data_IF_253025185754
#
_entry.id   IF_253025185754
#
_cell.length_a   1.000
_cell.length_b   1.000
_cell.length_c   1.000
_cell.angle_alpha   90.00
_cell.angle_beta   90.00
_cell.angle_gamma   90.00
#
_symmetry.space_group_name_H-M   'P 1'
#
loop_
_entity.id
_entity.type
_entity.pdbx_description
1 polymer ?
#
# COMPACT_ATOMS: atom_id res chain seq x y z
N UNK A 1 -57.48 6.85 -18.69
CA UNK A 1 -57.83 7.91 -17.91
C UNK A 1 -58.30 7.96 -16.21
N UNK A 2 -56.99 8.00 -15.51
CA UNK A 2 -56.94 7.36 -14.43
C UNK A 2 -57.62 8.27 -12.97
N UNK A 3 -57.78 7.51 -12.06
CA UNK A 3 -58.23 8.35 -10.82
C UNK A 3 -57.86 7.91 -9.47
N UNK A 4 -56.88 8.20 -9.20
CA UNK A 4 -55.87 7.79 -8.28
C UNK A 4 -54.61 9.29 -7.68
N UNK A 5 -55.09 10.40 -7.68
CA UNK A 5 -54.51 11.35 -6.83
C UNK A 5 -55.19 12.36 -5.96
N UNK A 6 -55.45 12.08 -4.78
CA UNK A 6 -55.93 12.89 -3.74
C UNK A 6 -55.40 12.58 -2.02
N UNK A 7 -53.54 11.73 -2.21
CA UNK A 7 -53.63 11.79 -0.61
C UNK A 7 -53.37 13.08 -0.37
N UNK A 8 -53.83 14.03 0.80
CA UNK A 8 -53.74 15.14 1.39
C UNK A 8 -52.60 15.19 1.63
N UNK A 9 -51.80 16.56 1.92
CA UNK A 9 -50.90 16.38 2.47
C UNK A 9 -51.12 17.09 4.52
N UNK A 10 -52.23 17.08 4.51
CA UNK A 10 -52.98 17.17 5.95
C UNK A 10 -53.36 15.47 6.58
N UNK A 11 -52.86 14.46 6.03
CA UNK A 11 -52.24 13.23 5.80
C UNK A 11 -50.88 13.23 6.19
N UNK A 12 -50.36 13.68 5.47
CA UNK A 12 -48.79 13.33 5.70
C UNK A 12 -48.10 13.89 6.83
N UNK A 13 -48.99 15.63 6.99
CA UNK A 13 -48.45 16.27 8.02
C UNK A 13 -48.84 15.78 9.54
N UNK A 14 -50.53 15.42 9.35
CA UNK A 14 -50.87 14.63 10.53
C UNK A 14 -50.06 13.10 11.05
N UNK A 15 -49.77 12.37 10.09
CA UNK A 15 -48.46 11.17 9.97
C UNK A 15 -47.42 11.59 10.84
N UNK A 16 -46.43 13.02 10.43
CA UNK A 16 -45.27 13.55 10.80
C UNK A 16 -45.75 14.26 12.74
N UNK A 17 -46.76 14.88 12.87
CA UNK A 17 -47.38 15.25 13.69
C UNK A 17 -47.25 14.28 14.60
N UNK A 18 -48.34 13.02 14.94
CA UNK A 18 -48.06 11.69 15.81
C UNK A 18 -46.88 11.11 15.49
N UNK A 19 -46.04 11.10 15.21
CA UNK A 19 -44.70 10.19 15.01
C UNK A 19 -44.29 11.45 15.88
N UNK A 20 -44.06 12.60 15.62
CA UNK A 20 -43.43 13.30 16.12
C UNK A 20 -43.69 13.37 18.19
N UNK A 21 -45.02 13.49 18.57
CA UNK A 21 -45.50 13.02 19.91
C UNK A 21 -45.07 11.32 20.64
N UNK A 22 -45.59 10.99 19.54
CA UNK A 22 -45.13 9.73 20.12
C UNK A 22 -42.97 9.30 20.49
N UNK A 23 -42.38 9.98 19.53
CA UNK A 23 -41.03 10.25 20.00
C UNK A 23 -41.06 11.14 21.07
N UNK A 24 -41.44 12.00 21.42
CA UNK A 24 -41.27 12.88 22.13
C UNK A 24 -41.69 12.27 23.60
N UNK A 25 -42.40 10.86 23.96
CA UNK A 25 -42.71 10.46 24.90
C UNK A 25 -41.35 9.26 24.78
N UNK A 26 -41.13 8.43 23.76
CA UNK A 26 -40.07 7.27 23.63
C UNK A 26 -39.73 8.07 22.70
N UNK A 27 -38.33 8.16 22.47
CA UNK A 27 -37.39 9.06 21.91
C UNK A 27 -37.12 7.98 20.59
N UNK A 28 -36.93 8.45 19.27
CA UNK A 28 -36.57 7.40 18.50
C UNK A 28 -35.59 7.04 17.99
N UNK A 29 -35.45 5.50 18.27
CA UNK A 29 -33.93 5.13 17.61
C UNK A 29 -33.35 5.31 16.53
N UNK A 30 -32.20 6.02 16.54
CA UNK A 30 -31.51 6.45 15.37
C UNK A 30 -31.00 4.68 14.85
N UNK A 31 -31.41 5.05 13.26
CA UNK A 31 -31.24 3.69 12.10
C UNK A 31 -29.56 4.17 11.60
N UNK A 32 -28.92 3.03 10.99
CA UNK A 32 -28.01 3.06 10.20
C UNK A 32 -28.48 4.22 8.89
N UNK A 33 -29.90 3.83 8.51
CA UNK A 33 -30.08 4.84 7.67
C UNK A 33 -30.08 6.20 7.65
N UNK A 34 -30.45 6.82 9.23
CA UNK A 34 -30.43 8.00 9.22
C UNK A 34 -28.90 8.80 9.58
N UNK A 35 -27.91 7.79 10.16
CA UNK A 35 -26.41 8.06 9.97
C UNK A 35 -25.93 8.27 8.55
N UNK A 36 -26.62 7.27 7.08
CA UNK A 36 -25.85 7.61 6.21
C UNK A 36 -27.24 8.91 5.52
N UNK A 37 -28.27 8.94 5.86
CA UNK A 37 -28.79 10.33 5.29
C UNK A 37 -28.01 11.73 5.60
N UNK A 38 -27.86 11.80 7.02
CA UNK A 38 -26.72 12.75 7.99
C UNK A 38 -25.35 12.80 6.93
N UNK A 39 -24.68 11.71 6.79
CA UNK A 39 -23.72 11.69 5.89
C UNK A 39 -23.57 12.31 4.44
N UNK A 40 -24.56 11.52 4.13
CA UNK A 40 -24.82 11.97 2.24
C UNK A 40 -25.64 13.73 2.46
N UNK A 41 -26.13 14.07 3.92
CA UNK A 41 -26.55 15.72 3.59
C UNK A 41 -25.56 16.80 2.98
N UNK A 42 -26.56 17.90 3.01
CA UNK A 42 -25.12 19.07 2.55
C UNK A 42 -24.66 19.64 3.28
N UNK A 43 -23.30 19.62 3.54
CA UNK A 43 -22.90 20.71 4.69
C UNK A 43 -22.44 22.15 4.35
N UNK A 44 -22.67 22.76 5.18
CA UNK A 44 -22.69 24.14 4.97
C UNK A 44 -20.86 24.91 5.32
N UNK A 45 -19.82 25.12 4.28
CA UNK A 45 -18.84 25.54 4.52
C UNK A 45 -18.70 26.91 4.82
N UNK A 46 -18.31 27.36 6.28
CA UNK A 46 -18.46 28.51 7.06
C UNK A 46 -17.39 28.58 7.83
N UNK A 47 -17.02 29.94 8.01
CA UNK A 47 -16.31 30.56 9.34
C UNK A 47 -14.60 30.01 9.08
N UNK A 48 -13.60 29.28 9.98
CA UNK A 48 -12.80 28.63 9.51
C UNK A 48 -12.86 27.84 8.48
N UNK A 49 -13.89 26.99 8.18
CA UNK A 49 -14.08 26.31 7.32
C UNK A 49 -14.58 26.32 6.04
N UNK A 50 -14.17 27.70 5.74
CA UNK A 50 -14.24 28.15 4.01
C UNK A 50 -13.48 27.48 3.03
N UNK A 51 -14.71 27.89 1.78
CA UNK A 51 -13.73 26.80 0.47
C UNK A 51 -12.98 28.04 -0.45
N UNK A 52 -11.78 27.74 -0.62
CA UNK A 52 -11.42 28.68 -1.46
C UNK A 52 -11.37 28.46 -2.75
N UNK A 53 -12.29 29.64 -3.56
CA UNK A 53 -12.80 29.39 -4.70
C UNK A 53 -11.71 29.82 -5.47
N UNK A 54 -11.18 28.62 -6.64
CA UNK A 54 -10.29 29.37 -7.53
C UNK A 54 -10.28 30.56 -8.40
N UNK A 55 -12.06 30.68 -9.04
CA UNK A 55 -12.55 31.62 -10.05
C UNK A 55 -12.63 32.74 -8.70
N UNK A 56 -12.73 32.92 -8.05
CA UNK A 56 -12.94 34.23 -6.63
C UNK A 56 -11.10 34.70 -6.26
N UNK A 57 -10.48 33.64 -6.34
CA UNK A 57 -9.17 33.85 -5.69
C UNK A 57 -9.15 34.11 -3.88
N UNK A 58 -9.97 33.64 -3.54
CA UNK A 58 -10.18 34.10 -1.74
C UNK A 58 -11.40 33.32 -1.08
N UNK A 59 -11.44 32.69 0.15
CA UNK A 59 -12.05 32.14 0.62
C UNK A 59 -13.78 32.66 0.41
N UNK A 60 -14.03 31.15 0.25
CA UNK A 60 -16.13 31.80 0.47
C UNK A 60 -16.60 31.10 1.07
N UNK A 61 -17.75 31.34 2.17
CA UNK A 61 -19.34 30.44 2.64
C UNK A 61 -19.58 29.29 0.92
N UNK A 62 -19.58 27.82 0.84
CA UNK A 62 -19.95 26.98 0.07
C UNK A 62 -21.08 26.52 0.57
N UNK A 63 -21.18 25.38 0.27
CA UNK A 63 -22.52 24.28 0.40
C UNK A 63 -21.35 22.53 -0.24
N UNK A 64 -21.28 21.82 0.44
CA UNK A 64 -20.59 20.24 0.33
C UNK A 64 -21.42 19.43 0.13
N UNK A 65 -21.59 18.23 -0.38
CA UNK A 65 -22.50 17.26 -0.56
C UNK A 65 -21.60 16.27 -1.42
N UNK A 66 -21.75 14.69 -0.97
CA UNK A 66 -20.90 13.82 -1.43
C UNK A 66 -21.95 12.79 -1.73
N UNK A 67 -22.36 12.06 -2.51
CA UNK A 67 -22.83 10.83 -3.83
C UNK A 67 -21.75 10.31 -4.37
N UNK A 68 -22.08 8.33 -4.23
CA UNK A 68 -21.79 7.27 -4.14
C UNK A 68 -21.22 7.10 -5.59
N UNK A 69 -19.83 7.41 -6.81
CA UNK A 69 -20.55 7.17 -7.95
C UNK A 69 -19.94 5.89 -8.41
N UNK A 70 -19.53 4.88 -7.49
CA UNK A 70 -19.79 3.23 -7.66
C UNK A 70 -20.10 2.69 -6.45
N UNK A 71 -20.65 1.56 -6.35
CA UNK A 71 -20.86 0.98 -5.32
C UNK A 71 -19.39 -0.43 -5.37
N UNK A 72 -18.77 -0.98 -4.08
CA UNK A 72 -17.93 -1.60 -4.04
C UNK A 72 -19.06 -3.25 -3.79
N UNK A 73 -18.15 -4.25 -3.95
CA UNK A 73 -18.88 -5.55 -3.42
C UNK A 73 -18.86 -6.04 -1.98
N UNK A 74 -17.67 -5.15 -1.43
CA UNK A 74 -18.12 -5.41 0.03
C UNK A 74 -17.70 -3.83 0.17
N UNK A 75 -19.39 -3.36 1.16
CA UNK A 75 -19.56 -2.27 1.86
C UNK A 75 -18.78 -2.09 3.61
N UNK A 76 -17.89 -1.17 3.50
CA UNK A 76 -17.76 -1.00 5.01
C UNK A 76 -18.43 0.16 5.33
N UNK A 77 -18.75 0.52 6.41
CA UNK A 77 -19.74 1.75 7.41
C UNK A 77 -18.73 1.43 8.73
N UNK A 78 -18.09 2.65 9.04
CA UNK A 78 -17.71 3.09 10.22
C UNK A 78 -18.42 3.77 10.71
N UNK A 79 -19.29 3.78 12.41
CA UNK A 79 -19.56 4.28 13.04
C UNK A 79 -18.62 5.11 13.38
N UNK A 80 -18.89 6.37 13.17
CA UNK A 80 -18.01 7.27 14.29
C UNK A 80 -18.04 7.87 15.60
N UNK A 81 -17.95 7.04 16.24
CA UNK A 81 -18.59 6.73 18.44
C UNK A 81 -17.56 7.59 18.87
N UNK A 82 -16.01 7.79 18.32
CA UNK A 82 -15.29 7.91 19.34
C UNK A 82 -15.33 9.69 18.94
N UNK A 83 -15.12 10.99 20.00
CA UNK A 83 -14.49 12.14 19.50
C UNK A 83 -13.57 12.06 20.90
N UNK A 84 -12.45 12.79 19.96
CA UNK A 84 -10.95 13.08 20.65
C UNK A 84 -11.23 14.89 21.09
N UNK A 85 -10.97 15.54 22.51
CA UNK A 85 -10.99 16.61 22.38
C UNK A 85 -9.76 16.38 23.13
N UNK A 86 -8.92 18.25 23.08
CA UNK A 86 -7.79 18.36 23.83
C UNK A 86 -7.49 17.86 25.21
N UNK A 87 -8.54 18.01 26.13
CA UNK A 87 -8.45 17.87 27.08
C UNK A 87 -9.35 16.54 27.32
N UNK A 88 -10.00 15.61 26.77
CA UNK A 88 -10.72 14.61 27.26
C UNK A 88 -10.90 13.62 25.90
N UNK A 89 -11.44 12.35 25.89
CA UNK A 89 -11.70 11.67 25.11
C UNK A 89 -13.37 10.68 25.11
N UNK A 90 -14.41 10.86 24.48
CA UNK A 90 -15.34 10.41 24.57
C UNK A 90 -15.80 9.47 23.41
N UNK A 91 -16.90 8.64 23.91
CA UNK A 91 -17.39 7.76 23.05
C UNK A 91 -18.77 7.28 22.86
N UNK A 92 -19.90 7.71 21.70
CA UNK A 92 -20.78 7.64 21.61
C UNK A 92 -21.67 6.23 22.34
N UNK A 93 -21.84 5.71 23.02
CA UNK A 93 -22.81 4.57 23.36
C UNK A 93 -24.22 4.15 22.68
N UNK A 94 -24.82 5.61 22.48
CA UNK A 94 -26.10 5.68 21.83
C UNK A 94 -26.15 4.12 20.54
N UNK A 95 -27.08 3.63 20.95
CA UNK A 95 -27.88 2.40 19.89
C UNK A 95 -27.96 2.85 18.87
N UNK A 96 -27.62 1.83 17.52
CA UNK A 96 -27.83 2.36 16.30
C UNK A 96 -28.35 1.51 15.80
N UNK A 97 -29.67 1.51 15.10
CA UNK A 97 -30.11 -0.09 14.54
C UNK A 97 -29.69 -0.01 13.10
N UNK A 98 -29.75 -1.49 13.20
CA UNK A 98 -28.99 -1.66 11.14
C UNK A 98 -29.58 -3.18 10.83
N UNK A 99 -29.99 -3.31 9.79
CA UNK A 99 -30.86 -4.27 9.05
C UNK A 99 -29.79 -5.88 8.75
N UNK A 100 -29.89 -6.85 9.11
CA UNK A 100 -28.82 -7.71 8.94
C UNK A 100 -29.15 -8.23 7.40
N UNK A 101 -30.34 -8.12 6.19
CA UNK A 101 -30.25 -8.08 4.97
C UNK A 101 -31.01 -6.97 4.77
N UNK A 102 -30.71 -6.24 3.50
CA UNK A 102 -31.64 -5.57 2.04
C UNK A 102 -31.27 -3.85 2.40
N UNK A 103 -30.04 -3.87 3.14
CA UNK A 103 -30.06 -2.46 3.15
C UNK A 103 -29.22 -1.47 1.66
N UNK A 104 -29.76 -1.21 1.05
CA UNK A 104 -31.04 0.06 0.17
C UNK A 104 -29.77 1.14 0.34
N UNK A 105 -28.96 1.19 -0.81
CA UNK A 105 -27.77 2.56 -0.79
C UNK A 105 -28.60 3.30 -2.11
N UNK A 106 -29.81 2.58 -2.85
CA UNK A 106 -30.15 3.40 -3.84
C UNK A 106 -30.23 5.35 -3.49
N UNK A 107 -30.85 5.73 -2.30
CA UNK A 107 -31.06 7.09 -1.92
C UNK A 107 -29.59 8.25 -2.26
N UNK A 108 -27.93 7.43 -1.97
CA UNK A 108 -27.15 8.14 -1.96
C UNK A 108 -26.13 8.23 -3.11
N UNK A 109 -26.39 7.32 -4.42
CA UNK A 109 -26.26 7.40 -5.86
C UNK A 109 -25.63 8.51 -5.91
N UNK A 110 -24.69 8.90 -7.15
CA UNK A 110 -24.81 9.45 -8.42
C UNK A 110 -25.72 9.29 -9.27
N UNK A 111 -25.93 10.19 -10.28
CA UNK A 111 -26.64 9.95 -11.26
C UNK A 111 -26.25 9.18 -12.23
N UNK A 112 -24.75 9.41 -12.28
CA UNK A 112 -23.94 8.43 -13.30
C UNK A 112 -23.49 7.17 -12.71
N UNK A 113 -23.91 6.74 -11.28
CA UNK A 113 -23.56 5.03 -10.94
C UNK A 113 -23.90 4.28 -11.55
N UNK A 114 -23.87 3.58 -11.84
CA UNK A 114 -24.43 2.27 -12.31
C UNK A 114 -25.56 1.56 -10.90
N UNK A 115 -26.53 0.85 -11.56
CA UNK A 115 -27.66 -0.04 -10.72
C UNK A 115 -27.89 -1.31 -11.09
N UNK A 116 -26.50 -1.71 -11.08
CA UNK A 116 -27.18 -3.67 -11.39
C UNK A 116 -27.04 -3.98 -10.20
N UNK A 117 -26.49 -3.32 -8.70
CA UNK A 117 -27.42 -3.84 -7.57
C UNK A 117 -27.01 -2.54 -6.42
N UNK A 118 -27.86 -2.55 -5.60
CA UNK A 118 -27.94 -1.46 -4.64
C UNK A 118 -28.13 -1.73 -3.65
N UNK A 119 -28.66 -3.11 -3.17
CA UNK A 119 -29.25 -3.76 -1.97
C UNK A 119 -27.75 -4.86 -1.34
N UNK A 120 -27.90 -4.45 -0.24
CA UNK A 120 -26.68 -5.34 0.87
C UNK A 120 -26.81 -5.95 2.00
N UNK A 121 -26.84 -7.10 2.26
CA UNK A 121 -26.54 -7.98 3.47
C UNK A 121 -25.18 -8.02 4.33
N UNK A 122 -25.44 -8.12 5.36
CA UNK A 122 -24.50 -8.04 6.42
C UNK A 122 -23.58 -9.41 6.55
N UNK A 123 -22.33 -9.16 6.88
CA UNK A 123 -21.37 -10.42 6.59
C UNK A 123 -20.74 -10.49 7.38
N UNK A 124 -20.26 -9.10 8.44
CA UNK A 124 -19.89 -9.33 9.52
C UNK A 124 -20.28 -7.92 10.28
N UNK A 125 -19.75 -7.80 11.82
CA UNK A 125 -19.98 -6.47 12.30
C UNK A 125 -18.68 -6.60 13.55
N UNK A 126 -17.77 -5.45 13.74
CA UNK A 126 -17.06 -5.39 14.80
C UNK A 126 -17.62 -4.74 15.97
N UNK A 127 -17.31 -4.88 17.06
CA UNK A 127 -18.30 -4.50 18.19
C UNK A 127 -16.93 -3.97 19.30
N UNK A 128 -17.11 -2.60 19.55
CA UNK A 128 -16.17 -2.38 20.42
C UNK A 128 -17.18 -2.27 22.28
N UNK A 129 -16.46 -2.62 23.13
CA UNK A 129 -17.01 -3.08 24.41
C UNK A 129 -16.25 -1.48 25.24
N UNK A 130 -16.14 -0.93 26.16
CA UNK A 130 -16.05 -0.18 27.12
C UNK A 130 -16.01 1.30 26.38
N UNK A 131 -14.46 2.15 26.84
CA UNK A 131 -15.11 3.71 26.76
C UNK A 131 -13.73 3.84 25.42
N UNK A 132 -13.46 4.99 25.60
CA UNK A 132 -12.51 5.84 24.78
C UNK A 132 -11.02 5.85 25.09
N UNK A 133 -10.40 5.42 26.62
CA UNK A 133 -9.50 5.63 26.76
C UNK A 133 -8.94 3.71 27.22
N UNK A 134 -9.86 2.95 27.39
CA UNK A 134 -9.92 1.24 27.51
C UNK A 134 -11.03 0.76 27.34
N UNK A 135 -10.85 -0.60 26.56
CA UNK A 135 -11.83 -1.03 25.74
C UNK A 135 -11.67 -2.26 25.12
N UNK A 136 -12.51 -3.22 24.91
CA UNK A 136 -12.29 -4.62 23.82
C UNK A 136 -12.73 -4.48 22.92
N UNK A 137 -12.58 -5.15 22.46
CA UNK A 137 -12.93 -5.49 20.62
C UNK A 137 -13.29 -6.84 20.37
N UNK A 138 -14.85 -7.22 19.58
CA UNK A 138 -14.97 -8.56 19.36
C UNK A 138 -15.56 -8.61 17.79
N UNK A 139 -15.97 -9.44 17.54
CA UNK A 139 -16.62 -9.61 15.72
C UNK A 139 -17.72 -10.77 15.95
N UNK A 140 -18.63 -10.04 15.07
CA UNK A 140 -19.56 -11.36 14.67
C UNK A 140 -19.80 -11.43 13.37
N UNK A 141 -19.59 -12.77 12.76
CA UNK A 141 -19.62 -13.00 11.73
C UNK A 141 -20.68 -13.86 10.97
N UNK A 142 -21.12 -14.21 9.64
CA UNK A 142 -21.97 -14.97 8.83
C UNK A 142 -20.98 -16.08 8.45
N UNK A 143 -20.91 -17.18 9.43
CA UNK A 143 -20.11 -18.69 8.48
C UNK A 143 -21.32 -19.10 7.26
N UNK A 144 -20.97 -18.87 6.03
CA UNK A 144 -21.46 -18.76 4.81
C UNK A 144 -21.59 -20.78 4.11
N UNK A 145 -20.99 -21.53 5.41
CA UNK A 145 -20.42 -23.31 4.48
C UNK A 145 -21.89 -23.35 5.62
N UNK A 146 -22.53 -22.72 6.54
CA UNK A 146 -23.87 -23.36 7.55
C UNK A 146 -25.00 -22.15 7.54
N UNK A 147 -24.41 -20.89 7.23
CA UNK A 147 -25.23 -19.60 7.09
C UNK A 147 -25.77 -19.77 8.71
N UNK A 148 -24.69 -20.10 9.88
CA UNK A 148 -24.85 -19.78 11.48
C UNK A 148 -23.79 -18.52 11.64
N UNK A 149 -24.60 -17.53 12.53
CA UNK A 149 -23.86 -16.42 12.80
C UNK A 149 -22.48 -17.00 14.27
N UNK A 150 -21.17 -16.43 14.28
CA UNK A 150 -20.60 -16.54 15.40
C UNK A 150 -19.95 -15.26 15.94
N UNK A 151 -20.16 -15.23 17.03
CA UNK A 151 -18.91 -14.50 17.64
C UNK A 151 -17.48 -14.68 17.89
N UNK A 152 -16.65 -13.88 18.04
CA UNK A 152 -15.30 -14.24 17.97
C UNK A 152 -14.84 -13.31 18.87
N UNK A 153 -14.27 -13.81 20.14
CA UNK A 153 -13.80 -13.01 21.25
C UNK A 153 -12.22 -13.58 21.75
N UNK A 154 -11.47 -12.86 21.68
CA UNK A 154 -10.09 -13.51 21.11
C UNK A 154 -9.77 -14.59 20.71
N UNK A 155 -10.09 -15.51 21.27
CA UNK A 155 -9.55 -17.65 21.55
C UNK A 155 -10.80 -18.39 21.36
N UNK A 156 -11.92 -17.87 21.96
CA UNK A 156 -13.14 -18.13 21.78
C UNK A 156 -14.06 -17.92 20.01
N UNK A 157 -15.06 -18.47 20.22
CA UNK A 157 -15.56 -18.90 19.17
C UNK A 157 -17.33 -19.22 19.16
N UNK A 158 -18.01 -18.68 19.39
CA UNK A 158 -19.51 -18.91 20.13
C UNK A 158 -20.37 -19.18 18.93
N UNK A 159 -21.60 -19.70 18.59
CA UNK A 159 -22.40 -19.85 18.04
C UNK A 159 -23.47 -18.44 18.46
N UNK A 160 -24.38 -17.96 17.39
CA UNK A 160 -24.86 -16.85 18.31
C UNK A 160 -26.29 -16.46 17.39
N UNK A 161 -27.35 -16.19 17.93
CA UNK A 161 -28.59 -16.00 17.38
C UNK A 161 -28.17 -14.79 16.45
N UNK A 162 -29.11 -14.74 15.35
CA UNK A 162 -28.97 -13.22 14.92
C UNK A 162 -29.78 -12.29 15.34
N UNK A 163 -30.26 -12.33 16.36
CA UNK A 163 -30.92 -11.46 17.08
C UNK A 163 -29.72 -10.72 18.20
N UNK A 164 -29.05 -11.84 18.12
CA UNK A 164 -27.61 -11.26 19.24
C UNK A 164 -27.01 -9.95 18.65
N UNK A 165 -26.69 -10.32 17.09
CA UNK A 165 -25.94 -9.60 16.06
C UNK A 165 -27.09 -8.39 16.03
N UNK A 166 -28.24 -8.91 15.72
CA UNK A 166 -28.78 -6.99 15.45
C UNK A 166 -28.65 -6.26 16.45
N UNK A 167 -28.36 -6.31 18.21
CA UNK A 167 -28.80 -5.90 19.16
C UNK A 167 -27.22 -5.33 19.65
N UNK A 168 -26.03 -5.47 18.96
CA UNK A 168 -24.47 -5.39 19.38
C UNK A 168 -24.41 -3.83 19.63
N UNK A 169 -23.41 -3.51 20.08
CA UNK A 169 -22.73 -2.51 20.18
C UNK A 169 -21.62 -2.04 18.84
N UNK A 170 -22.44 -2.39 17.38
CA UNK A 170 -21.55 -2.15 16.14
C UNK A 170 -20.86 -0.77 16.25
N UNK A 171 -19.75 -0.81 15.75
CA UNK A 171 -18.49 -0.04 15.59
C UNK A 171 -18.25 -0.10 14.18
N UNK A 172 -17.71 -0.77 13.62
CA UNK A 172 -17.62 -0.78 11.51
C UNK A 172 -18.98 -2.49 11.02
N UNK A 173 -19.21 -2.11 10.81
CA UNK A 173 -20.19 -2.82 10.02
C UNK A 173 -19.94 -3.34 8.33
N UNK A 174 -19.88 -4.49 8.10
CA UNK A 174 -19.03 -4.96 6.66
C UNK A 174 -20.29 -5.47 6.11
N UNK A 175 -20.99 -4.87 5.09
CA UNK A 175 -21.93 -5.38 4.17
C UNK A 175 -21.46 -6.44 2.95
N UNK A 176 -21.81 -7.63 2.62
CA UNK A 176 -21.85 -7.36 1.23
C UNK A 176 -22.72 -7.04 -0.38
N UNK A 177 -22.89 -7.13 -1.45
CA UNK A 177 -23.63 -7.34 -2.07
C UNK A 177 -24.39 -8.12 -2.82
N UNK A 178 -25.49 -7.87 -2.77
CA UNK A 178 -26.20 -8.80 -2.94
C UNK A 178 -26.58 -8.83 -4.47
N UNK A 179 -27.63 -10.43 -5.01
CA UNK A 179 -27.93 -10.15 -6.55
C UNK A 179 -28.53 -11.66 -6.35
N UNK A 180 -29.72 -11.35 -6.60
CA UNK A 180 -30.59 -13.01 -6.72
C UNK A 180 -29.98 -13.52 -8.15
N UNK A 181 -29.38 -12.55 -9.44
CA UNK A 181 -29.28 -13.00 -10.48
C UNK A 181 -27.91 -14.05 -10.30
N UNK A 182 -27.04 -13.77 -9.72
CA UNK A 182 -25.63 -13.98 -9.18
C UNK A 182 -26.08 -15.69 -8.34
N UNK A 183 -27.35 -15.33 -7.64
CA UNK A 183 -27.78 -16.64 -6.74
C UNK A 183 -27.69 -18.00 -7.60
N UNK A 184 -28.50 -17.28 -8.44
CA UNK A 184 -29.04 -18.47 -9.80
C UNK A 184 -28.06 -18.76 -10.64
N UNK A 185 -27.06 -18.03 -10.88
CA UNK A 185 -25.76 -18.12 -12.00
C UNK A 185 -24.91 -19.43 -11.35
N UNK A 186 -25.02 -19.25 -9.97
CA UNK A 186 -24.02 -20.30 -9.09
C UNK A 186 -24.97 -21.35 -8.94
N UNK A 187 -26.30 -21.62 -8.78
CA UNK A 187 -26.96 -22.79 -8.55
C UNK A 187 -26.89 -23.41 -9.84
N UNK A 188 -26.83 -22.60 -11.06
CA UNK A 188 -26.79 -23.43 -12.33
C UNK A 188 -25.47 -23.77 -12.63
N UNK A 189 -24.09 -22.80 -12.11
CA UNK A 189 -23.00 -23.71 -12.38
C UNK A 189 -22.58 -24.95 -12.01
N UNK A 190 -22.99 -24.64 -10.46
CA UNK A 190 -23.44 -26.35 -9.49
C UNK A 190 -23.99 -27.50 -10.69
N UNK A 191 -25.25 -27.22 -10.77
CA UNK A 191 -26.16 -27.86 -11.79
C UNK A 191 -24.77 -28.64 -12.75
N UNK A 192 -24.61 -27.86 -13.54
CA UNK A 192 -23.47 -28.31 -14.63
C UNK A 192 -22.13 -29.06 -14.25
N UNK A 193 -21.77 -28.74 -13.13
CA UNK A 193 -20.71 -29.52 -12.50
C UNK A 193 -20.93 -30.87 -11.69
N UNK A 194 -22.56 -30.80 -11.51
CA UNK A 194 -22.43 -32.34 -10.55
C UNK A 194 -23.04 -33.28 -12.25
N UNK A 195 -23.71 -32.31 -13.27
CA UNK A 195 -24.11 -33.36 -14.00
C UNK A 195 -22.89 -34.10 -15.29
N UNK A 196 -21.58 -33.04 -15.05
CA UNK A 196 -20.43 -32.89 -16.13
C UNK A 196 -19.47 -34.14 -14.88
N UNK A 197 -19.39 -34.18 -14.02
CA UNK A 197 -18.77 -34.60 -12.80
C UNK A 197 -18.19 -36.34 -13.70
N UNK A 198 -19.00 -37.03 -14.19
CA UNK A 198 -18.86 -38.29 -14.66
C UNK A 198 -18.56 -38.45 -16.44
N UNK A 199 -18.63 -37.66 -17.07
CA UNK A 199 -18.61 -37.37 -18.46
C UNK A 199 -17.07 -37.31 -18.81
N UNK A 200 -16.41 -38.05 -19.66
CA UNK A 200 -15.32 -38.33 -20.58
C UNK A 200 -14.78 -36.42 -21.09
N UNK A 201 -14.82 -35.63 -20.75
CA UNK A 201 -14.49 -34.60 -21.83
C UNK A 201 -13.18 -34.64 -22.06
N UNK A 202 -13.46 -34.32 -23.61
CA UNK A 202 -12.14 -34.77 -24.99
C UNK A 202 -11.09 -33.18 -24.37
N UNK A 203 -11.55 -32.41 -23.67
CA UNK A 203 -10.84 -31.03 -23.43
C UNK A 203 -11.24 -31.36 -21.81
N UNK A 204 -10.48 -30.19 -21.06
CA UNK A 204 -9.87 -29.98 -19.46
C UNK A 204 -9.65 -27.99 -20.22
N UNK A 205 -10.87 -27.62 -19.21
CA UNK A 205 -10.54 -26.20 -19.49
C UNK A 205 -10.06 -25.81 -18.17
N UNK A 206 -9.17 -24.49 -17.61
CA UNK A 206 -8.50 -24.48 -16.65
C UNK A 206 -9.11 -22.78 -16.49
N UNK A 207 -9.25 -22.71 -15.37
CA UNK A 207 -9.19 -21.23 -14.73
C UNK A 207 -9.23 -20.77 -13.10
N UNK A 208 -8.79 -19.13 -12.81
CA UNK A 208 -8.19 -19.12 -11.65
C UNK A 208 -9.30 -19.50 -10.37
N UNK A 209 -8.62 -20.02 -9.37
CA UNK A 209 -9.14 -19.56 -8.53
C UNK A 209 -9.26 -18.57 -7.72
N UNK A 210 -8.98 -17.34 -8.42
CA UNK A 210 -8.96 -15.82 -7.47
C UNK A 210 -10.25 -15.70 -8.36
N UNK A 211 -10.92 -15.39 -9.86
CA UNK A 211 -11.69 -15.51 -10.58
C UNK A 211 -12.82 -16.71 -9.79
N UNK A 212 -12.55 -18.00 -9.55
CA UNK A 212 -13.49 -18.60 -8.57
C UNK A 212 -14.02 -17.88 -7.21
N UNK A 213 -12.92 -17.52 -6.64
CA UNK A 213 -13.19 -17.05 -4.99
C UNK A 213 -14.12 -15.56 -5.59
N UNK A 214 -13.93 -15.07 -6.49
CA UNK A 214 -14.60 -14.04 -6.75
C UNK A 214 -16.19 -14.15 -7.07
N UNK A 215 -16.21 -15.16 -7.97
CA UNK A 215 -17.45 -15.93 -8.69
C UNK A 215 -18.72 -16.06 -7.58
N UNK A 216 -17.63 -16.96 -6.53
CA UNK A 216 -18.36 -17.50 -5.33
C UNK A 216 -19.36 -16.23 -4.27
N UNK A 217 -17.71 -15.13 -4.46
CA UNK A 217 -18.58 -13.98 -3.21
C UNK A 217 -19.12 -12.58 -3.78
N UNK A 218 -18.68 -11.90 -4.82
CA UNK A 218 -18.64 -11.12 -4.94
C UNK A 218 -20.55 -11.04 -5.69
N UNK A 219 -21.34 -10.19 -6.27
CA UNK A 219 -22.48 -9.50 -6.67
C UNK A 219 -21.80 -9.40 -8.54
N UNK A 220 -20.49 -9.15 -8.69
CA UNK A 220 -20.29 -9.07 -9.67
C UNK A 220 -18.78 -9.57 -9.71
N UNK A 221 -18.12 -10.57 -10.49
CA UNK A 221 -16.97 -11.16 -9.83
C UNK A 221 -15.99 -10.16 -11.22
N UNK A 222 -16.61 -9.60 -11.93
CA UNK A 222 -15.93 -9.49 -13.53
C UNK A 222 -15.33 -10.50 -14.51
N UNK A 223 -14.84 -9.92 -15.89
CA UNK A 223 -14.53 -10.66 -16.86
C UNK A 223 -13.54 -12.02 -16.09
N UNK A 224 -13.97 -13.44 -17.26
CA UNK A 224 -12.89 -14.02 -16.64
C UNK A 224 -11.20 -14.34 -16.72
N UNK A 225 -10.52 -13.98 -15.34
CA UNK A 225 -9.32 -13.39 -15.67
C UNK A 225 -8.58 -15.01 -15.06
N UNK A 226 -7.23 -14.66 -15.93
CA UNK A 226 -6.46 -16.07 -15.75
C UNK A 226 -4.56 -15.70 -15.52
N UNK A 227 -4.45 -14.17 -15.42
CA UNK A 227 -3.19 -13.60 -15.77
C UNK A 227 -2.61 -13.48 -14.51
N UNK A 228 -2.89 -14.54 -13.19
CA UNK A 228 -2.43 -14.69 -11.96
C UNK A 228 -1.55 -15.76 -12.22
N UNK A 229 -1.80 -16.88 -13.12
CA UNK A 229 -1.15 -18.21 -13.83
C UNK A 229 -0.63 -17.60 -15.04
N UNK A 230 -1.41 -17.87 -16.09
CA UNK A 230 -0.68 -17.11 -17.46
C UNK A 230 0.05 -16.03 -17.47
N UNK A 231 0.67 -15.58 -18.74
CA UNK A 231 0.98 -14.43 -19.29
C UNK A 231 0.45 -14.14 -20.49
N UNK A 232 0.40 -13.12 -20.94
CA UNK A 232 0.26 -12.20 -22.21
C UNK A 232 0.32 -13.15 -23.23
N UNK A 233 1.41 -14.30 -23.17
CA UNK A 233 1.63 -15.11 -24.11
C UNK A 233 0.82 -16.34 -24.15
N UNK A 234 -0.06 -17.02 -23.24
CA UNK A 234 -1.01 -18.21 -23.02
C UNK A 234 -0.53 -19.07 -22.84
N UNK A 235 0.72 -18.84 -22.50
CA UNK A 235 1.42 -20.28 -21.31
C UNK A 235 1.79 -19.38 -19.99
N UNK A 236 1.65 -20.51 -19.18
CA UNK A 236 2.04 -20.63 -17.65
C UNK A 236 2.94 -19.60 -17.40
N UNK A 237 3.32 -18.77 -16.70
CA UNK A 237 4.79 -17.76 -16.17
C UNK A 237 5.56 -18.88 -15.99
N UNK A 238 6.90 -18.55 -16.08
CA UNK A 238 8.26 -19.88 -15.53
C UNK A 238 8.53 -19.54 -14.11
N UNK A 239 7.84 -18.68 -13.34
CA UNK A 239 7.95 -18.26 -11.98
C UNK A 239 7.02 -19.13 -11.05
N UNK A 240 5.82 -19.59 -11.54
CA UNK A 240 5.08 -20.72 -11.48
C UNK A 240 4.68 -21.81 -11.76
N UNK A 241 5.03 -22.27 -13.10
CA UNK A 241 5.06 -23.35 -13.35
C UNK A 241 4.87 -25.15 -12.59
N UNK A 242 5.42 -24.67 -11.11
CA UNK A 242 5.68 -25.87 -10.68
C UNK A 242 4.78 -25.80 -9.52
N UNK A 243 3.80 -24.95 -9.40
CA UNK A 243 2.59 -25.26 -8.68
C UNK A 243 1.44 -24.35 -9.41
N UNK A 244 1.35 -24.46 -10.80
CA UNK A 244 0.21 -23.96 -11.56
C UNK A 244 -1.19 -24.66 -11.34
N UNK A 245 -1.05 -25.84 -10.80
CA UNK A 245 -2.47 -26.77 -10.40
C UNK A 245 -3.11 -26.28 -9.16
N UNK A 246 -2.05 -26.11 -8.55
CA UNK A 246 -2.53 -25.00 -6.98
C UNK A 246 -2.86 -23.68 -6.95
N UNK A 247 -2.84 -22.82 -8.16
CA UNK A 247 -3.60 -21.61 -9.04
C UNK A 247 -4.96 -21.79 -9.45
N UNK A 248 -5.16 -23.01 -10.68
CA UNK A 248 -6.16 -22.87 -11.17
C UNK A 248 -7.65 -24.17 -10.65
N UNK A 249 -8.85 -24.13 -11.09
CA UNK A 249 -9.75 -24.97 -11.02
C UNK A 249 -9.65 -25.71 -12.52
N UNK A 250 -9.77 -26.91 -12.78
CA UNK A 250 -10.50 -27.87 -13.49
C UNK A 250 -11.98 -27.81 -13.90
N UNK A 251 -12.36 -27.88 -15.18
CA UNK A 251 -13.68 -27.38 -15.49
C UNK A 251 -13.94 -28.01 -16.68
N UNK A 252 -14.62 -28.68 -17.08
CA UNK A 252 -15.78 -29.67 -18.56
C UNK A 252 -16.29 -28.57 -19.00
N UNK A 253 -16.02 -29.13 -20.44
CA UNK A 253 -16.16 -27.67 -21.67
C UNK A 253 -17.99 -26.82 -21.11
N UNK A 254 -18.83 -27.69 -20.58
CA UNK A 254 -20.32 -27.24 -20.14
C UNK A 254 -20.37 -26.26 -19.23
N UNK A 255 -19.37 -26.44 -18.45
CA UNK A 255 -19.31 -25.72 -17.60
C UNK A 255 -18.48 -24.48 -17.86
N UNK A 256 -17.23 -24.43 -18.48
CA UNK A 256 -16.68 -23.76 -19.26
C UNK A 256 -17.40 -22.85 -19.70
N UNK A 257 -18.90 -23.07 -21.19
CA UNK A 257 -19.05 -22.48 -22.12
C UNK A 257 -20.19 -21.49 -21.19
N UNK A 258 -20.36 -22.21 -20.43
CA UNK A 258 -21.49 -21.26 -19.64
C UNK A 258 -21.15 -20.09 -18.67
N UNK A 259 -20.02 -20.29 -17.96
CA UNK A 259 -19.20 -19.32 -17.61
C UNK A 259 -18.79 -18.20 -18.31
N UNK A 260 -18.34 -18.70 -19.80
CA UNK A 260 -17.59 -17.71 -20.60
C UNK A 260 -18.61 -17.09 -21.06
N UNK A 261 -19.81 -17.38 -21.42
CA UNK A 261 -21.07 -17.08 -22.46
C UNK A 261 -21.53 -15.85 -20.97
N UNK A 262 -21.91 -16.12 -19.80
CA UNK A 262 -22.07 -15.68 -18.71
C UNK A 262 -21.30 -14.25 -18.02
N UNK A 263 -20.08 -14.22 -18.54
CA UNK A 263 -18.89 -13.25 -17.93
C UNK A 263 -18.15 -12.64 -19.01
N UNK A 264 -17.39 -13.24 -20.10
CA UNK A 264 -16.88 -13.37 -20.67
C UNK A 264 -15.11 -13.17 -19.98
N UNK A 265 -14.16 -13.07 -20.99
CA UNK A 265 -12.95 -12.74 -20.66
C UNK A 265 -11.67 -13.04 -21.29
N UNK A 266 -10.47 -14.06 -21.15
CA UNK A 266 -9.61 -14.09 -21.96
C UNK A 266 -9.71 -15.63 -22.38
N UNK A 267 -9.01 -15.51 -23.56
CA UNK A 267 -9.27 -17.00 -24.62
C UNK A 267 -9.18 -18.61 -23.78
N UNK A 268 -9.92 -19.56 -23.78
CA UNK A 268 -9.59 -20.74 -22.87
C UNK A 268 -9.02 -21.31 -22.96
N UNK A 269 -8.39 -21.42 -21.62
CA UNK A 269 -7.39 -22.38 -21.16
C UNK A 269 -7.58 -23.55 -21.32
N UNK A 270 -6.83 -24.57 -22.33
CA UNK A 270 -6.96 -25.71 -22.74
C UNK A 270 -6.20 -27.18 -22.21
N UNK A 271 -4.84 -26.27 -21.61
CA UNK A 271 -3.81 -26.66 -21.14
C UNK A 271 -2.61 -26.54 -20.38
N UNK A 272 -2.10 -26.44 -19.23
CA UNK A 272 -1.10 -25.45 -18.76
C UNK A 272 -0.02 -26.44 -19.14
N UNK A 273 1.00 -25.00 -19.58
CA UNK A 273 2.41 -25.48 -20.37
C UNK A 273 3.40 -24.13 -20.00
N UNK A 274 4.46 -24.57 -19.22
CA UNK A 274 5.56 -23.14 -19.46
C UNK A 274 5.53 -22.45 -20.41
N UNK A 275 5.40 -21.45 -20.39
CA UNK A 275 5.86 -20.07 -21.35
C UNK A 275 6.85 -20.78 -21.88
N UNK A 276 7.32 -20.82 -23.23
CA UNK A 276 8.66 -20.56 -23.84
C UNK A 276 9.27 -19.52 -23.86
N UNK A 277 8.64 -18.63 -24.80
CA UNK A 277 8.88 -17.41 -24.45
C UNK A 277 9.31 -16.23 -23.26
N UNK A 278 8.90 -16.54 -22.36
CA UNK A 278 9.01 -16.11 -21.02
C UNK A 278 9.97 -16.89 -19.90
N UNK A 279 9.96 -18.28 -20.32
CA UNK A 279 11.17 -18.80 -20.40
C UNK A 279 12.57 -18.22 -20.63
N UNK A 280 12.55 -17.87 -22.01
CA UNK A 280 14.02 -17.34 -23.23
C UNK A 280 13.87 -16.06 -22.27
N UNK A 281 12.82 -15.06 -22.19
CA UNK A 281 13.47 -13.79 -21.60
C UNK A 281 13.81 -13.93 -20.25
N UNK A 282 13.38 -14.75 -19.44
CA UNK A 282 13.84 -14.79 -18.21
C UNK A 282 15.23 -15.62 -18.19
N UNK A 283 15.87 -16.10 -18.86
CA UNK A 283 17.70 -16.61 -19.23
C UNK A 283 17.92 -15.88 -19.80
N UNK A 284 17.53 -14.82 -20.50
CA UNK A 284 18.33 -13.97 -21.02
C UNK A 284 18.25 -13.16 -20.39
N UNK A 285 17.80 -12.73 -19.13
CA UNK A 285 17.81 -11.50 -17.97
C UNK A 285 18.92 -12.32 -16.70
N UNK A 286 18.44 -12.94 -16.64
CA UNK A 286 19.70 -14.09 -15.53
C UNK A 286 21.24 -14.19 -16.33
N UNK A 287 21.20 -14.46 -17.65
CA UNK A 287 22.29 -14.35 -18.01
C UNK A 287 23.25 -12.85 -18.07
N UNK A 288 22.63 -11.91 -18.64
CA UNK A 288 22.58 -10.37 -18.72
C UNK A 288 23.18 -10.16 -17.04
N UNK A 289 22.39 -10.01 -16.14
CA UNK A 289 22.88 -10.24 -14.74
C UNK A 289 24.18 -10.43 -14.05
N UNK A 290 23.77 -11.95 -14.23
CA UNK A 290 25.47 -13.02 -14.32
C UNK A 290 26.41 -12.35 -14.88
N UNK A 291 26.48 -11.87 -16.26
CA UNK A 291 27.22 -11.41 -16.96
C UNK A 291 27.73 -10.07 -16.26
N UNK A 292 27.38 -9.14 -16.21
CA UNK A 292 27.21 -8.08 -15.56
C UNK A 292 28.32 -7.97 -14.02
N UNK A 293 27.76 -8.95 -12.99
CA UNK A 293 27.97 -9.26 -12.21
C UNK A 293 29.34 -9.79 -12.01
N UNK A 294 29.65 -10.69 -12.81
CA UNK A 294 31.03 -11.42 -12.85
C UNK A 294 32.10 -10.89 -13.55
N UNK A 295 32.07 -9.57 -14.68
CA UNK A 295 32.48 -8.67 -15.27
C UNK A 295 32.63 -7.66 -14.09
N UNK A 296 32.04 -6.79 -13.37
CA UNK A 296 32.15 -6.06 -12.08
C UNK A 296 33.25 -6.84 -10.98
N UNK A 297 32.85 -8.24 -11.06
CA UNK A 297 33.52 -8.35 -9.97
C UNK A 297 35.15 -8.89 -10.33
N UNK A 298 35.13 -9.20 -11.21
CA UNK A 298 36.59 -9.46 -12.17
C UNK A 298 37.54 -7.89 -12.42
N UNK A 299 36.80 -6.79 -12.79
CA UNK A 299 37.69 -5.81 -12.76
C UNK A 299 37.84 -5.20 -11.17
N UNK A 300 36.64 -5.39 -10.18
CA UNK A 300 37.48 -4.69 -9.07
C UNK A 300 38.56 -5.74 -8.12
N UNK A 301 38.29 -6.88 -8.66
CA UNK A 301 39.47 -7.72 -7.99
C UNK A 301 40.94 -7.42 -8.85
N UNK A 302 40.82 -6.81 -10.27
CA UNK A 302 42.10 -6.73 -10.91
C UNK A 302 42.39 -5.15 -10.06
N UNK A 303 41.76 -3.98 -9.43
CA UNK A 303 41.70 -2.74 -9.01
C UNK A 303 42.01 -3.30 -7.40
N UNK A 304 41.78 -4.70 -6.77
CA UNK A 304 42.37 -4.66 -6.09
C UNK A 304 44.09 -5.17 -5.34
N UNK A 305 44.03 -5.62 -6.55
CA UNK A 305 45.53 -6.42 -6.89
C UNK A 305 46.50 -5.46 -7.67
N UNK A 306 46.62 -4.56 -8.51
CA UNK A 306 46.80 -3.51 -9.02
C UNK A 306 48.15 -2.50 -7.91
N UNK A 307 49.13 -2.97 -7.97
CA UNK A 307 49.97 -2.29 -6.51
C UNK A 307 50.80 -0.83 -7.17
N UNK A 308 50.93 -1.01 -8.74
CA UNK A 308 51.79 -0.17 -9.71
C UNK A 308 50.90 1.00 -9.90
N UNK A 309 50.79 2.43 -9.01
CA UNK A 309 50.17 3.54 -9.80
C UNK A 309 48.30 3.33 -9.99
N UNK A 310 47.78 3.61 -8.70
CA UNK A 310 46.46 3.62 -9.00
C UNK A 310 45.59 4.97 -9.87
N UNK A 311 45.09 4.19 -11.27
CA UNK A 311 44.94 4.83 -12.50
C UNK A 311 43.13 5.93 -11.70
N UNK A 312 42.82 6.45 -12.66
CA UNK A 312 41.81 7.51 -12.48
C UNK A 312 40.71 6.46 -11.84
N UNK A 313 40.11 7.33 -10.75
CA UNK A 313 39.14 6.80 -9.97
C UNK A 313 38.07 7.58 -10.32
N UNK A 314 36.57 7.37 -10.49
CA UNK A 314 35.60 7.94 -10.59
C UNK A 314 34.55 7.34 -9.22
N UNK A 315 34.09 8.45 -9.06
CA UNK A 315 32.60 8.37 -8.31
C UNK A 315 31.41 8.18 -9.26
N UNK A 316 30.60 7.24 -8.55
CA UNK A 316 29.32 6.52 -8.69
C UNK A 316 28.30 7.14 -7.87
N UNK A 317 27.08 7.76 -7.67
CA UNK A 317 26.11 7.56 -6.61
C UNK A 317 25.72 6.48 -6.01
N UNK A 318 25.75 6.38 -4.73
CA UNK A 318 26.01 5.17 -4.23
C UNK A 318 24.28 4.95 -4.06
N UNK A 319 23.05 5.76 -4.25
CA UNK A 319 21.53 4.94 -4.95
C UNK A 319 21.56 4.71 -5.79
N UNK A 320 22.03 4.73 -7.49
CA UNK A 320 22.08 4.75 -8.52
C UNK A 320 23.05 2.92 -8.16
N UNK A 321 23.85 3.47 -7.65
CA UNK A 321 24.81 1.73 -7.69
C UNK A 321 24.13 0.89 -6.26
N UNK A 322 23.09 1.04 -5.40
CA UNK A 322 22.35 0.32 -5.05
C UNK A 322 21.15 -0.25 -5.76
N UNK A 323 20.87 0.00 -6.73
CA UNK A 323 19.92 -0.16 -7.76
C UNK A 323 20.31 -0.92 -8.83
N UNK A 324 21.54 -0.26 -9.27
CA UNK A 324 22.35 -1.66 -9.79
C UNK A 324 22.75 -3.21 -9.21
N UNK A 325 23.31 -3.15 -7.64
CA UNK A 325 23.12 -4.19 -6.90
C UNK A 325 22.55 -5.00 -6.82
N UNK A 326 21.21 -4.28 -6.35
CA UNK A 326 19.63 -5.16 -6.42
C UNK A 326 19.40 -5.80 -7.58
N UNK A 327 19.31 -4.84 -8.64
CA UNK A 327 19.07 -5.87 -10.32
C UNK A 327 20.05 -6.68 -10.41
N UNK A 328 21.61 -6.68 -10.90
CA UNK A 328 22.15 -8.37 -10.70
C UNK A 328 22.54 -9.25 -9.77
N UNK A 329 21.83 -8.81 -8.58
CA UNK A 329 21.78 -9.84 -7.21
C UNK A 329 20.39 -10.18 -7.16
N UNK A 330 19.45 -10.00 -8.58
CA UNK A 330 18.03 -10.32 -8.86
C UNK A 330 17.05 -10.41 -7.50
N UNK A 331 17.59 -9.20 -7.22
CA UNK A 331 16.00 -8.49 -5.81
C UNK A 331 15.36 -7.81 -6.59
N UNK A 332 15.62 -6.67 -7.48
CA UNK A 332 14.40 -6.17 -8.36
C UNK A 332 14.48 -6.53 -9.64
N UNK A 333 13.71 -6.68 -10.08
CA UNK A 333 13.18 -6.71 -11.51
C UNK A 333 13.80 -6.22 -12.62
N UNK A 334 13.69 -4.67 -12.50
CA UNK A 334 14.24 -3.76 -13.67
C UNK A 334 15.72 -3.36 -13.25
N UNK A 335 15.96 -3.24 -14.43
CA UNK A 335 17.78 -2.56 -14.52
C UNK A 335 17.34 -1.33 -13.65
N UNK A 336 18.15 -0.71 -13.81
CA UNK A 336 18.31 0.72 -13.41
C UNK A 336 18.34 1.77 -14.85
N UNK A 337 18.07 2.94 -14.35
CA UNK A 337 18.16 4.17 -15.65
C UNK A 337 19.35 4.20 -15.60
N UNK A 338 19.68 5.41 -16.34
CA UNK A 338 21.01 5.86 -17.12
C UNK A 338 21.76 6.14 -15.49
N UNK A 339 23.19 6.13 -15.13
CA UNK A 339 23.97 6.53 -14.01
C UNK A 339 23.03 8.16 -13.76
N UNK A 340 23.00 8.33 -13.08
CA UNK A 340 22.81 9.83 -12.03
C UNK A 340 23.39 10.25 -11.23
N UNK A 341 25.05 10.91 -11.57
CA UNK A 341 25.52 11.49 -10.84
C UNK A 341 25.77 12.54 -10.21
N UNK A 342 24.30 13.47 -11.06
CA UNK A 342 23.97 14.83 -10.25
C UNK A 342 24.04 15.56 -8.97
N UNK A 343 24.11 14.43 -7.89
CA UNK A 343 23.65 14.47 -6.83
C UNK A 343 24.82 14.93 -5.91
N UNK A 344 26.35 14.30 -6.57
CA UNK A 344 27.43 13.89 -6.03
C UNK A 344 28.80 15.49 -6.90
N UNK A 345 27.77 16.23 -7.79
CA UNK A 345 29.10 16.66 -8.64
C UNK A 345 29.33 18.18 -8.08
N UNK A 346 28.82 18.14 -6.52
CA UNK A 346 29.73 19.34 -5.87
C UNK A 346 31.13 18.85 -5.28
N UNK A 347 31.53 17.95 -5.69
CA UNK A 347 32.80 17.55 -5.27
C UNK A 347 33.87 18.15 -6.62
N UNK A 348 33.63 18.44 -7.40
CA UNK A 348 34.69 18.87 -8.97
C UNK A 348 35.19 20.35 -9.33
N UNK A 349 33.95 21.08 -9.46
CA UNK A 349 34.01 22.31 -9.44
C UNK A 349 34.80 23.56 -8.63
N UNK A 350 36.30 23.47 -9.28
CA UNK A 350 36.96 24.61 -8.84
C UNK A 350 36.87 25.55 -9.25
N UNK A 351 36.19 26.98 -8.20
CA UNK A 351 36.26 28.16 -8.26
C UNK A 351 37.07 28.31 -6.49
N UNK A 352 37.99 29.33 -6.61
CA UNK A 352 38.58 29.68 -5.48
C UNK A 352 38.55 31.03 -4.74
N UNK A 353 37.12 31.37 -4.46
CA UNK A 353 36.75 32.06 -3.34
C UNK A 353 35.54 32.15 -2.58
N UNK A 354 34.57 31.01 -2.78
CA UNK A 354 33.65 30.73 -1.84
C UNK A 354 33.37 29.55 -1.34
N UNK A 355 34.71 28.62 -1.23
CA UNK A 355 33.97 26.89 -0.70
C UNK A 355 34.27 27.21 0.92
N UNK A 356 34.35 28.04 1.30
CA UNK A 356 34.66 27.79 2.75
C UNK A 356 33.20 27.74 3.61
N UNK A 357 31.79 27.59 2.87
CA UNK A 357 30.69 27.26 3.67
C UNK A 357 30.23 26.36 3.37
N UNK A 358 30.79 25.17 2.39
CA UNK A 358 30.08 24.05 1.35
C UNK A 358 30.66 22.84 1.75
N UNK A 359 31.75 22.73 2.69
CA UNK A 359 33.06 21.53 2.15
C UNK A 359 32.52 20.54 3.49
N UNK A 360 31.31 20.75 3.71
CA UNK A 360 30.51 19.52 4.09
C UNK A 360 28.98 18.79 3.63
N UNK A 361 28.53 17.67 3.45
CA UNK A 361 28.66 16.45 4.07
C UNK A 361 29.37 15.51 3.42
N UNK A 362 29.03 15.29 1.81
CA UNK A 362 29.04 14.03 1.20
C UNK A 362 30.02 13.41 1.70
N UNK A 363 29.69 11.60 2.38
CA UNK A 363 30.76 10.44 2.74
C UNK A 363 30.83 9.64 1.78
N UNK A 364 31.99 8.97 1.51
CA UNK A 364 32.64 7.86 0.72
C UNK A 364 31.25 6.43 1.56
N UNK A 365 30.99 5.74 0.60
CA UNK A 365 29.93 4.67 1.01
C UNK A 365 28.38 4.66 1.37
N UNK A 366 28.50 5.96 1.87
CA UNK A 366 27.19 6.54 2.11
C UNK A 366 26.42 7.22 0.62
N UNK A 367 27.19 8.26 0.00
CA UNK A 367 26.59 9.07 -1.01
C UNK A 367 27.28 8.54 -2.47
N UNK A 368 28.62 8.23 -2.13
CA UNK A 368 29.21 7.86 -3.41
C UNK A 368 30.20 6.61 -3.16
N UNK A 369 30.01 5.71 -4.14
CA UNK A 369 31.21 4.51 -3.74
C UNK A 369 32.05 5.37 -4.87
N UNK A 370 33.27 4.34 -4.82
CA UNK A 370 34.85 4.84 -5.60
C UNK A 370 34.88 3.86 -6.74
N UNK A 371 35.05 3.81 -8.37
CA UNK A 371 35.38 2.58 -8.97
C UNK A 371 36.67 3.39 -9.95
N UNK A 372 37.24 2.45 -10.14
CA UNK A 372 38.24 2.08 -11.27
C UNK A 372 37.87 2.64 -12.68
N UNK A 373 38.79 3.72 -13.31
CA UNK A 373 38.04 3.43 -14.77
C UNK A 373 37.74 2.51 -15.46
N UNK A 374 38.29 1.46 -15.58
CA UNK A 374 37.51 -0.30 -16.41
C UNK A 374 36.05 -0.39 -15.69
N UNK A 375 36.00 0.13 -14.40
CA UNK A 375 34.69 -0.23 -13.39
C UNK A 375 33.48 0.68 -14.26
N UNK A 376 34.26 2.02 -14.31
CA UNK A 376 33.61 3.35 -14.44
C UNK A 376 33.00 3.18 -16.32
N UNK A 377 34.23 2.96 -16.75
CA UNK A 377 33.85 2.58 -18.71
C UNK A 377 32.68 1.62 -18.66
N UNK A 378 33.04 0.82 -18.01
CA UNK A 378 32.20 -0.51 -18.12
C UNK A 378 30.62 -0.51 -17.91
N UNK A 379 30.20 0.50 -16.60
CA UNK A 379 28.78 0.97 -15.98
C UNK A 379 28.43 1.73 -16.95
N UNK A 380 29.18 2.69 -17.36
CA UNK A 380 28.98 3.64 -18.59
C UNK A 380 28.24 3.68 -19.98
N UNK A 381 29.36 2.15 -19.95
CA UNK A 381 29.24 1.31 -21.44
C UNK A 381 28.07 1.01 -21.94
N UNK A 382 27.45 0.50 -20.46
CA UNK A 382 25.98 -0.75 -20.28
C UNK A 382 24.91 0.68 -19.99
N UNK A 383 24.89 1.48 -19.57
CA UNK A 383 23.34 2.36 -18.73
C UNK A 383 23.92 3.50 -19.49
N UNK A 384 24.55 4.28 -19.93
CA UNK A 384 24.49 5.55 -19.90
C UNK A 384 24.55 6.58 -19.41
N UNK A 385 24.21 7.86 -19.36
CA UNK A 385 24.36 9.42 -17.92
C UNK A 385 25.67 9.47 -17.67
N UNK A 386 25.70 9.96 -16.40
CA UNK A 386 26.47 11.26 -15.72
C UNK A 386 26.18 11.70 -15.10
N UNK A 387 26.75 12.78 -14.64
CA UNK A 387 28.42 13.13 -15.33
C UNK A 387 29.79 12.45 -14.96
N UNK A 388 30.76 12.43 -15.62
CA UNK A 388 31.77 11.79 -15.06
C UNK A 388 32.45 12.61 -14.03
N UNK A 389 32.51 11.74 -12.81
CA UNK A 389 33.06 12.33 -11.57
C UNK A 389 34.33 11.81 -11.51
N UNK A 390 35.34 12.57 -11.18
CA UNK A 390 36.90 11.64 -11.25
C UNK A 390 37.33 12.51 -10.06
N UNK A 391 38.21 11.63 -8.95
CA UNK A 391 38.23 11.76 -7.54
C UNK A 391 40.18 12.48 -7.34
N UNK A 392 40.07 13.29 -7.59
CA UNK A 392 41.82 13.91 -7.33
C UNK A 392 41.98 12.98 -5.82
N UNK A 393 43.30 12.12 -6.35
CA UNK A 393 44.52 11.85 -5.09
C UNK A 393 45.00 12.59 -4.85
N UNK A 394 45.14 13.10 -3.17
CA UNK A 394 45.39 13.53 -2.44
C UNK A 394 46.92 13.51 -2.83
N UNK A 395 48.08 14.36 -3.11
CA UNK A 395 49.28 14.83 -3.34
C UNK A 395 49.71 14.45 -1.73
N UNK A 396 51.26 14.40 -1.24
CA UNK A 396 51.68 14.57 0.08
C UNK A 396 52.16 15.91 -0.01
N UNK A 397 51.80 16.49 1.00
CA UNK A 397 52.16 17.94 0.87
C UNK A 397 53.65 18.01 1.22
N UNK A 398 54.37 18.42 0.40
CA UNK A 398 56.16 18.83 1.20
C UNK A 398 56.15 20.07 1.52
N UNK A 399 56.10 19.98 2.44
CA UNK A 399 56.46 21.43 3.56
C UNK A 399 57.75 21.86 2.79
N UNK A 400 57.80 22.89 2.70
CA UNK A 400 58.95 24.23 2.34
C UNK A 400 59.40 24.93 3.38
N UNK A 401 60.18 24.78 3.94
CA UNK A 401 60.79 25.32 5.27
C UNK A 401 61.00 27.35 5.10
N UNK A 402 60.45 27.53 5.64
CA UNK A 402 60.14 29.11 5.77
C UNK A 402 62.01 29.81 6.81
N UNK A 403 62.55 30.45 6.56
CA UNK A 403 63.62 31.05 7.19
C UNK A 403 63.04 32.52 7.71
N UNK A 404 63.04 32.40 9.23
CA UNK A 404 63.01 33.37 10.03
C UNK A 404 63.86 34.68 10.55
N UNK A 405 63.24 36.12 10.21
CA UNK A 405 63.97 37.52 10.12
C UNK A 405 63.60 37.76 11.11
N UNK A 406 64.51 38.73 12.35
CA UNK A 406 63.70 39.21 13.41
C UNK A 406 64.71 41.00 13.29
N UNK A 407 63.77 41.40 13.95
CA UNK A 407 63.99 42.68 14.62
C UNK A 407 64.06 42.35 15.82
N UNK A 408 64.67 43.92 16.44
CA UNK A 408 65.16 44.60 17.92
C UNK A 408 64.16 44.75 18.88
N UNK A 409 64.79 44.80 20.32
CA UNK A 409 64.56 45.19 21.41
C UNK A 409 65.12 45.88 22.44
N UNK A 410 64.07 46.83 22.85
CA UNK A 410 64.55 47.69 24.12
C UNK A 410 63.81 47.50 25.25
N UNK A 411 64.51 47.53 26.17
CA UNK A 411 64.04 47.16 27.47
C UNK A 411 63.45 47.62 28.87
N UNK A 412 63.03 46.85 29.79
CA UNK A 412 62.99 46.72 31.39
C UNK A 412 63.07 45.60 32.04
N UNK A 413 63.42 45.52 33.41
CA UNK A 413 63.87 44.20 34.70
C UNK A 413 62.85 45.25 35.95
N UNK A 414 63.24 44.34 37.38
CA UNK A 414 63.50 42.89 37.30
C UNK A 414 62.30 42.34 38.10
N UNK A 415 62.31 40.81 38.45
CA UNK A 415 62.32 40.48 40.00
C UNK A 415 62.22 39.03 40.23
N UNK A 416 62.55 38.59 40.80
CA UNK A 416 62.29 36.98 41.96
C UNK A 416 61.00 36.05 42.32
N UNK A 417 61.18 35.08 42.37
CA UNK A 417 61.98 34.14 42.38
C UNK A 417 61.27 32.73 42.86
N UNK A 418 62.02 31.68 42.80
CA UNK A 418 62.00 30.44 43.90
C UNK A 418 60.44 29.51 43.47
N UNK A 419 61.18 28.12 43.16
CA UNK A 419 60.12 27.18 44.20
C UNK A 419 59.41 26.03 43.08
N UNK A 420 60.10 24.68 43.36
CA UNK A 420 59.45 23.52 42.94
C UNK A 420 58.45 22.35 43.67
N UNK A 421 57.19 21.95 43.34
CA UNK A 421 56.91 20.33 43.26
C UNK A 421 55.56 20.24 42.29
N UNK A 422 55.42 18.88 41.85
CA UNK A 422 56.29 17.16 41.52
C UNK A 422 55.24 16.56 42.23
N UNK A 423 54.87 15.67 40.94
CA UNK A 423 53.79 14.56 40.72
C UNK A 423 53.06 13.68 41.93
N UNK A 424 52.07 13.21 41.41
CA UNK A 424 51.55 11.74 41.58
C UNK A 424 50.23 11.89 40.72
N UNK A 425 50.19 10.58 39.55
CA UNK A 425 50.40 9.73 39.46
C UNK A 425 49.04 9.23 39.43
N UNK A 426 48.01 7.91 38.61
CA UNK A 426 46.98 7.64 38.16
C UNK A 426 46.65 6.62 38.81
N UNK A 427 45.18 6.35 38.79
CA UNK A 427 44.59 4.89 38.89
C UNK A 427 43.01 5.20 37.98
N UNK A 428 41.95 4.22 37.72
CA UNK A 428 41.84 2.78 37.44
C UNK A 428 40.63 2.34 37.20
N UNK A 429 40.65 1.01 36.62
CA UNK A 429 39.50 0.37 36.06
C UNK A 429 38.37 -0.08 36.64
N UNK A 430 37.37 -0.91 36.31
CA UNK A 430 37.11 -1.16 34.81
C UNK A 430 35.35 -0.94 34.89
N UNK A 431 34.51 -2.18 34.93
CA UNK A 431 32.96 -1.80 34.05
C UNK A 431 31.95 -2.49 35.23
N UNK A 432 30.68 -2.58 34.55
CA UNK A 432 29.56 -2.76 34.36
C UNK A 432 28.33 -2.75 33.51
N UNK A 433 28.03 -3.86 32.65
CA UNK A 433 27.35 -4.76 33.07
C UNK A 433 25.80 -4.54 32.36
N UNK A 434 25.59 -5.47 31.30
CA UNK A 434 23.97 -5.03 30.71
C UNK A 434 23.26 -6.39 31.30
N UNK A 435 21.91 -6.10 31.28
CA UNK A 435 20.84 -6.93 31.43
C UNK A 435 19.72 -7.41 30.58
N UNK A 436 19.72 -8.30 30.29
CA UNK A 436 18.33 -8.98 29.77
C UNK A 436 16.87 -8.66 30.40
#
# INVERSE_FOLDING_TARGET
MDPTASQSWLSWLLTRMFSWVFGWLWGPGVGLQDCLAAFFSADELKGDNMYSCEKCRKLRNGIKFSRVLQLPEVLCIHLKRFRHEVMFSSKIGSYVSFPLDGLDMSPFLHRECPRTSTIYDLMAVICHHGTAGSGHYTTYALNHLNDQWYEFDDQYVTSVEPQVVQNCEAYVLFYRKSSEEMVNRRNRTFELMERSRNEPGLLSFYISKQWVNRFNTFADPGPIDNGDFLCVHGGVQPAKASFAEDLCMQLSQSVWEYLHDSFGGGSACTHLYTCPTCTSEREALESRRKLELETFVALNREFQQSQESPGEVYAVSMAWFKQWEAFVRGKETDAPGPIDNWCICGVTAKSASTAQTLQQSLRAGSDYGSLSEPMWRFLQGSYGGGPEVPLQQAQPVVQAAVRPTYPTRPPASPSQALGPAAAKRPCMEEPKEESQ
#
